data_IF_887388208203
#
_entry.id   IF_887388208203
#
_cell.length_a   1.000
_cell.length_b   1.000
_cell.length_c   1.000
_cell.angle_alpha   90.00
_cell.angle_beta   90.00
_cell.angle_gamma   90.00
#
_symmetry.space_group_name_H-M   'P 1'
#
loop_
_entity.id
_entity.type
_entity.pdbx_description
1 polymer ?
#
# COMPACT_ATOMS: atom_id res chain seq x y z
N UNK A 1 23.75 -43.07 -5.44
CA UNK A 1 23.36 -41.90 -6.86
C UNK A 1 22.17 -41.19 -6.44
N UNK A 2 22.48 -39.56 -5.63
CA UNK A 2 22.14 -38.26 -5.09
C UNK A 2 21.15 -37.88 -6.55
N UNK A 3 19.74 -37.72 -5.80
CA UNK A 3 19.11 -36.58 -6.04
C UNK A 3 18.20 -36.34 -5.56
N UNK A 4 18.83 -35.01 -5.50
CA UNK A 4 18.47 -34.11 -4.77
C UNK A 4 17.21 -33.21 -5.34
N UNK A 5 16.02 -33.55 -4.91
CA UNK A 5 14.98 -32.79 -4.94
C UNK A 5 14.80 -31.19 -4.34
N UNK A 6 14.81 -30.30 -4.69
CA UNK A 6 14.21 -29.20 -4.94
C UNK A 6 12.89 -28.81 -4.76
N UNK A 7 12.40 -28.60 -3.17
CA UNK A 7 11.38 -28.23 -2.96
C UNK A 7 11.54 -27.19 -3.41
N UNK A 8 10.42 -26.49 -4.17
CA UNK A 8 10.00 -25.30 -4.59
C UNK A 8 8.92 -24.93 -3.55
N UNK A 9 9.34 -23.64 -2.64
CA UNK A 9 8.83 -22.95 -1.39
C UNK A 9 7.49 -22.58 -2.97
N UNK A 10 6.21 -22.34 -2.02
CA UNK A 10 5.05 -20.96 -3.07
C UNK A 10 5.80 -19.92 -3.17
N UNK A 11 5.74 -19.17 -4.19
CA UNK A 11 5.85 -17.53 -3.90
C UNK A 11 4.43 -17.05 -3.58
N UNK A 12 4.88 -16.23 -1.87
CA UNK A 12 3.62 -15.69 -1.40
C UNK A 12 2.60 -14.38 -2.27
N UNK A 13 1.68 -15.38 -3.22
CA UNK A 13 0.55 -14.83 -3.68
C UNK A 13 0.54 -13.44 -2.63
N UNK A 14 0.77 -11.73 -3.08
CA UNK A 14 -0.10 -11.27 -2.79
C UNK A 14 -1.80 -11.10 -2.90
N UNK A 15 -2.83 -11.37 -2.34
CA UNK A 15 -4.16 -10.71 -2.71
C UNK A 15 -4.18 -9.62 -3.01
N UNK A 16 -4.18 -9.24 -4.75
CA UNK A 16 -5.28 -8.77 -4.89
C UNK A 16 -6.77 -8.55 -4.16
N UNK A 17 -7.03 -8.20 -3.76
CA UNK A 17 -8.69 -7.77 -3.21
C UNK A 17 -9.43 -8.25 -4.28
N UNK A 18 -9.76 -9.75 -4.22
CA UNK A 18 -10.64 -10.16 -5.01
C UNK A 18 -12.19 -8.84 -4.52
N UNK A 19 -12.85 -8.77 -5.48
CA UNK A 19 -14.41 -8.10 -5.08
C UNK A 19 -15.06 -9.47 -5.16
N UNK A 20 -14.94 -10.67 -4.08
CA UNK A 20 -15.41 -11.74 -4.31
C UNK A 20 -16.91 -12.16 -3.87
N UNK A 21 -17.85 -12.50 -4.09
CA UNK A 21 -18.88 -12.73 -3.90
C UNK A 21 -19.18 -14.00 -3.75
N UNK A 22 -19.25 -14.72 -2.27
CA UNK A 22 -19.37 -16.09 -2.42
C UNK A 22 -21.22 -16.04 -2.58
N UNK A 23 -21.50 -16.44 -3.97
CA UNK A 23 -22.77 -16.58 -4.13
C UNK A 23 -23.28 -18.64 -4.35
N UNK A 24 -23.54 -19.09 -2.78
CA UNK A 24 -24.10 -20.29 -2.80
C UNK A 24 -25.19 -20.18 -3.38
N UNK A 25 -25.24 -20.54 -4.99
CA UNK A 25 -26.78 -20.94 -5.61
C UNK A 25 -27.03 -22.65 -5.73
N UNK A 26 -27.15 -23.44 -5.34
CA UNK A 26 -27.64 -24.48 -6.09
C UNK A 26 -28.67 -24.73 -7.35
N UNK A 27 -28.27 -24.65 -8.36
CA UNK A 27 -29.49 -24.87 -9.60
C UNK A 27 -28.55 -24.20 -11.09
N UNK A 28 -29.14 -24.41 -11.84
CA UNK A 28 -28.77 -23.93 -13.07
C UNK A 28 -29.60 -22.95 -13.53
N UNK A 29 -29.22 -21.33 -12.78
CA UNK A 29 -30.06 -20.20 -12.89
C UNK A 29 -29.33 -19.41 -13.45
N UNK A 30 -29.77 -19.33 -15.35
CA UNK A 30 -29.07 -17.90 -15.76
C UNK A 30 -29.31 -16.63 -15.09
N UNK A 31 -28.60 -16.28 -14.40
CA UNK A 31 -28.20 -14.90 -14.09
C UNK A 31 -28.00 -13.57 -14.94
N UNK A 32 -28.60 -12.99 -15.53
CA UNK A 32 -28.41 -11.41 -15.92
C UNK A 32 -28.18 -10.99 -14.73
N UNK A 33 -27.12 -10.17 -14.35
CA UNK A 33 -26.32 -9.34 -13.63
C UNK A 33 -27.14 -7.85 -13.46
N UNK A 34 -27.42 -7.36 -12.74
CA UNK A 34 -28.02 -6.22 -12.49
C UNK A 34 -26.86 -5.74 -11.71
N UNK A 35 -26.40 -4.92 -12.43
CA UNK A 35 -25.11 -3.80 -11.65
C UNK A 35 -25.08 -3.31 -10.53
N UNK A 36 -24.49 -4.15 -9.47
CA UNK A 36 -24.63 -3.24 -7.85
C UNK A 36 -23.50 -4.36 -6.99
N UNK A 37 -22.51 -4.53 -7.40
CA UNK A 37 -21.52 -5.11 -6.78
C UNK A 37 -20.72 -4.08 -6.25
N UNK A 38 -20.61 -3.08 -5.38
CA UNK A 38 -19.71 -1.72 -5.10
C UNK A 38 -18.29 -1.56 -5.21
N UNK A 39 -17.77 -2.67 -5.88
CA UNK A 39 -16.27 -2.18 -5.87
C UNK A 39 -16.19 -0.88 -6.79
N UNK A 40 -15.32 0.26 -6.30
CA UNK A 40 -15.42 1.50 -6.92
C UNK A 40 -14.12 1.80 -7.54
N UNK A 41 -12.92 1.32 -6.55
CA UNK A 41 -11.39 1.78 -6.71
C UNK A 41 -10.67 0.03 -6.23
N UNK A 42 -9.39 0.10 -7.24
CA UNK A 42 -8.63 -0.79 -6.79
C UNK A 42 -7.00 -0.03 -7.22
N UNK A 43 -6.29 -0.99 -6.53
CA UNK A 43 -5.12 -0.38 -6.36
C UNK A 43 -4.02 -1.21 -6.94
N UNK A 44 -3.43 -0.72 -7.50
CA UNK A 44 -1.80 -1.44 -8.06
C UNK A 44 -0.74 -1.39 -7.64
N UNK A 45 -1.04 -1.40 -6.05
CA UNK A 45 0.23 -1.18 -4.39
C UNK A 45 0.64 0.15 -4.95
N UNK A 46 1.85 0.38 -3.89
CA UNK A 46 2.68 0.87 -3.77
C UNK A 46 4.06 1.04 -4.49
N UNK A 47 4.64 2.46 -5.08
CA UNK A 47 5.22 2.51 -6.02
C UNK A 47 6.51 3.16 -5.72
N UNK A 48 8.23 2.68 -5.82
CA UNK A 48 9.11 3.52 -5.65
C UNK A 48 8.88 4.79 -5.31
N UNK A 49 9.67 5.26 -3.96
CA UNK A 49 10.55 4.09 -3.58
C UNK A 49 10.35 3.14 -2.79
N UNK A 50 8.97 2.72 -2.30
CA UNK A 50 8.90 2.02 -1.16
C UNK A 50 8.94 0.57 -2.24
N UNK A 51 9.36 -0.56 -1.83
CA UNK A 51 9.01 -1.77 -2.43
C UNK A 51 8.12 -2.55 -2.07
N UNK A 52 7.16 -2.89 -3.03
CA UNK A 52 6.06 -3.63 -2.43
C UNK A 52 6.20 -5.08 -1.65
N UNK A 53 7.60 -5.49 -1.76
CA UNK A 53 7.41 -7.13 -1.53
C UNK A 53 8.25 -6.14 0.27
N UNK A 54 8.38 -5.37 0.80
CA UNK A 54 8.51 -5.08 1.85
C UNK A 54 10.40 -4.61 2.62
N UNK A 55 11.28 -4.77 1.50
CA UNK A 55 12.21 -4.88 1.31
C UNK A 55 13.28 -3.51 1.63
N UNK A 56 12.30 -2.65 1.57
CA UNK A 56 12.59 -1.22 1.63
C UNK A 56 13.26 -0.79 2.95
N UNK A 57 14.43 0.06 2.86
CA UNK A 57 15.59 0.46 3.59
C UNK A 57 15.95 1.68 3.92
N UNK A 58 15.10 2.52 4.27
CA UNK A 58 15.73 4.33 4.56
C UNK A 58 15.97 4.87 5.70
N UNK A 59 17.16 6.01 5.64
CA UNK A 59 17.32 6.16 6.60
C UNK A 59 16.56 7.60 7.51
N UNK A 60 16.33 7.63 9.04
CA UNK A 60 15.16 7.86 9.54
C UNK A 60 15.31 9.78 10.16
N UNK A 61 16.57 10.11 9.10
CA UNK A 61 16.79 11.55 9.28
C UNK A 61 15.81 11.98 7.73
N UNK A 62 14.83 11.66 7.15
CA UNK A 62 15.03 12.25 5.69
C UNK A 62 13.35 11.62 5.25
N UNK A 63 12.74 12.20 4.39
CA UNK A 63 11.64 12.21 3.51
C UNK A 63 10.86 10.89 2.81
N UNK A 64 10.33 10.01 3.32
CA UNK A 64 9.85 8.88 2.09
C UNK A 64 8.55 9.18 1.44
N UNK A 65 9.02 9.42 0.19
CA UNK A 65 7.93 9.29 -0.44
C UNK A 65 7.04 8.41 -0.78
N UNK A 66 5.51 8.17 0.26
CA UNK A 66 5.02 7.22 -0.65
C UNK A 66 3.66 7.34 -1.53
N UNK A 67 4.06 6.78 -2.56
CA UNK A 67 3.09 6.57 -3.78
C UNK A 67 2.34 5.31 -4.32
N UNK A 68 0.95 5.96 -4.70
CA UNK A 68 -0.17 4.53 -4.72
C UNK A 68 -0.74 5.39 -6.10
N UNK A 69 -1.07 3.80 -6.74
CA UNK A 69 -2.19 4.63 -7.84
C UNK A 69 -3.41 3.51 -7.47
N UNK A 70 -4.85 4.51 -8.13
CA UNK A 70 -5.83 3.53 -7.79
C UNK A 70 -6.27 3.83 -9.36
N UNK A 71 -7.24 2.51 -9.33
CA UNK A 71 -8.04 2.89 -10.87
C UNK A 71 -9.33 2.43 -10.59
N UNK A 72 -10.61 2.43 -11.61
CA UNK A 72 -11.63 1.79 -11.17
C UNK A 72 -11.26 0.37 -11.71
N UNK A 73 -12.31 -0.47 -10.69
CA UNK A 73 -12.57 -1.93 -10.34
C UNK A 73 -13.36 -2.09 -11.79
N UNK A 74 -14.09 -1.71 -13.17
CA UNK A 74 -14.68 -2.13 -13.84
C UNK A 74 -13.80 -2.89 -15.04
N UNK A 75 -12.35 -3.03 -14.50
CA UNK A 75 -11.69 -3.76 -15.69
C UNK A 75 -11.15 -2.48 -16.87
N UNK A 76 -11.30 -1.25 -16.23
CA UNK A 76 -11.22 -0.19 -17.86
C UNK A 76 -9.61 0.36 -17.49
N UNK A 77 -9.13 0.16 -16.02
CA UNK A 77 -7.98 0.47 -16.01
C UNK A 77 -8.18 2.36 -16.03
N UNK A 78 -9.09 2.81 -15.88
CA UNK A 78 -9.38 4.56 -15.53
C UNK A 78 -8.90 4.86 -14.48
N UNK A 79 -8.25 6.07 -13.88
CA UNK A 79 -7.60 6.41 -13.12
C UNK A 79 -8.42 7.21 -11.96
N UNK A 80 -8.49 6.85 -10.86
CA UNK A 80 -9.29 7.57 -10.31
C UNK A 80 -9.15 9.01 -9.57
N UNK A 81 -8.96 10.35 -9.65
CA UNK A 81 -8.71 11.03 -9.14
C UNK A 81 -9.48 12.04 -7.96
N UNK A 82 -10.88 11.20 -7.40
CA UNK A 82 -11.81 11.45 -6.08
C UNK A 82 -11.98 11.07 -5.11
N UNK A 83 -10.74 10.04 -5.36
CA UNK A 83 -10.38 9.81 -3.72
C UNK A 83 -9.56 10.66 -2.94
N UNK A 84 -9.84 10.14 -1.38
CA UNK A 84 -9.36 11.30 -0.33
C UNK A 84 -8.50 10.09 0.48
N UNK A 85 -7.44 9.33 -0.22
CA UNK A 85 -6.31 8.47 0.82
C UNK A 85 -5.71 8.49 1.94
N UNK A 86 -5.72 8.06 3.07
CA UNK A 86 -5.05 8.40 4.27
C UNK A 86 -4.03 7.32 4.69
N UNK A 87 -3.53 7.70 5.64
CA UNK A 87 -2.53 6.51 5.85
C UNK A 87 -2.21 6.44 7.57
N UNK A 88 -1.81 5.14 8.03
CA UNK A 88 -1.08 5.21 9.18
C UNK A 88 0.24 4.13 9.18
N UNK A 89 0.66 4.82 10.36
CA UNK A 89 2.35 3.86 10.62
C UNK A 89 1.99 3.07 11.90
N UNK A 90 2.57 2.29 11.94
CA UNK A 90 2.95 1.94 13.21
C UNK A 90 4.49 0.89 13.35
N UNK A 91 4.80 0.85 14.33
CA UNK A 91 5.79 0.43 14.55
C UNK A 91 6.22 -0.89 14.77
N UNK A 92 6.33 -2.21 14.31
CA UNK A 92 5.98 -3.48 14.52
C UNK A 92 7.13 -4.48 14.78
N UNK A 93 8.56 -3.68 14.53
CA UNK A 93 9.73 -4.73 15.07
C UNK A 93 10.98 -3.83 14.88
N UNK A 94 12.68 -4.52 15.00
CA UNK A 94 13.71 -4.00 14.84
C UNK A 94 13.93 -3.60 13.05
N UNK A 95 14.81 -3.50 12.69
CA UNK A 95 15.04 -3.09 11.63
C UNK A 95 16.18 -4.13 10.87
N UNK A 96 16.07 -4.81 9.59
CA UNK A 96 17.41 -5.43 9.28
C UNK A 96 17.79 -4.93 7.74
N UNK A 97 18.72 -5.36 7.45
CA UNK A 97 20.00 -4.84 5.98
C UNK A 97 20.90 -3.44 6.26
N UNK A 98 20.70 -3.35 5.45
CA UNK A 98 21.46 -1.67 5.15
C UNK A 98 20.85 -0.59 4.04
N UNK A 99 20.88 0.38 4.44
CA UNK A 99 19.81 1.42 3.65
C UNK A 99 20.33 1.26 2.10
N UNK A 100 19.35 1.24 1.93
CA UNK A 100 19.04 1.07 0.08
C UNK A 100 17.82 1.51 -0.91
N UNK A 101 17.38 2.46 0.06
CA UNK A 101 16.25 3.42 -0.50
C UNK A 101 16.83 5.01 -0.64
N UNK A 102 16.56 5.28 -2.22
CA UNK A 102 16.86 7.04 -2.37
C UNK A 102 15.98 7.79 -1.48
N UNK A 103 16.31 9.00 -0.60
CA UNK A 103 16.00 9.73 -0.24
C UNK A 103 15.29 10.89 -0.61
N UNK A 104 13.74 11.42 -0.39
CA UNK A 104 13.79 12.77 -0.54
C UNK A 104 14.38 14.00 -0.11
N UNK A 105 14.22 14.92 -1.12
CA UNK A 105 14.45 16.30 -0.64
C UNK A 105 13.51 17.15 -0.81
N UNK A 106 11.94 16.34 -0.83
CA UNK A 106 10.70 17.40 -1.00
C UNK A 106 10.72 17.62 0.53
N UNK A 107 9.91 18.55 0.62
CA UNK A 107 9.08 18.86 1.70
C UNK A 107 8.33 17.58 2.24
N UNK A 108 7.89 17.85 3.53
CA UNK A 108 7.06 16.72 4.32
C UNK A 108 5.67 16.93 3.99
N UNK A 109 4.73 16.35 4.17
CA UNK A 109 3.50 16.49 4.04
C UNK A 109 3.09 16.58 5.62
N UNK A 110 1.89 17.36 5.77
CA UNK A 110 0.99 17.78 7.26
C UNK A 110 -0.09 16.94 7.10
N UNK A 111 -0.93 16.37 8.24
CA UNK A 111 -1.67 15.26 8.64
C UNK A 111 -1.56 14.28 7.87
N UNK A 112 -2.44 13.41 7.08
CA UNK A 112 -2.42 12.29 7.22
C UNK A 112 -2.99 11.56 5.39
N UNK A 113 -3.37 12.53 4.85
CA UNK A 113 -4.33 12.41 3.23
C UNK A 113 -3.33 12.69 2.38
N UNK A 114 -3.34 12.03 1.96
CA UNK A 114 -2.37 11.84 0.42
C UNK A 114 -2.66 12.87 -0.71
N UNK A 115 -2.06 13.54 -1.43
CA UNK A 115 -2.40 14.52 -2.32
C UNK A 115 -2.15 14.35 -3.56
N UNK A 116 -3.27 14.02 -4.63
CA UNK A 116 -3.68 13.88 -5.69
C UNK A 116 -2.28 14.54 -6.77
N UNK A 117 -1.88 13.59 -7.57
CA UNK A 117 -0.14 13.96 -8.13
C UNK A 117 -0.58 13.57 -9.79
N UNK A 118 -1.71 13.28 -10.22
CA UNK A 118 -2.30 12.97 -11.74
C UNK A 118 -2.51 11.19 -11.89
N UNK A 119 -3.26 11.11 -12.31
CA UNK A 119 -3.34 9.84 -13.41
C UNK A 119 -3.48 8.79 -11.95
N UNK A 120 -4.26 9.26 -11.21
CA UNK A 120 -5.00 7.99 -10.35
C UNK A 120 -3.47 8.08 -9.31
N UNK A 121 -2.48 8.42 -9.23
CA UNK A 121 -1.18 8.32 -8.18
C UNK A 121 -1.81 9.70 -7.65
N UNK A 122 -1.39 9.19 -6.01
CA UNK A 122 -1.51 10.05 -4.99
C UNK A 122 -0.78 9.99 -3.91
N UNK A 123 0.25 10.88 -3.66
CA UNK A 123 1.73 11.03 -3.30
C UNK A 123 1.26 11.24 -1.50
N UNK A 124 2.05 11.35 -0.73
CA UNK A 124 2.46 11.24 0.66
C UNK A 124 3.75 11.56 0.95
N UNK A 125 4.32 12.59 1.04
CA UNK A 125 5.75 12.47 1.83
C UNK A 125 5.86 12.64 3.13
N UNK A 126 6.21 11.82 3.88
CA UNK A 126 6.09 10.72 5.09
C UNK A 126 7.56 11.66 5.49
N UNK A 127 7.20 12.58 6.63
CA UNK A 127 8.65 12.61 7.57
C UNK A 127 8.86 11.85 8.83
N UNK A 128 10.01 11.57 8.58
CA UNK A 128 10.97 10.59 9.61
C UNK A 128 11.17 11.49 10.87
N UNK A 129 11.43 12.51 10.74
CA UNK A 129 11.52 13.63 11.13
C UNK A 129 10.49 14.47 12.29
N UNK A 130 10.77 14.98 13.57
CA UNK A 130 9.16 15.63 14.41
C UNK A 130 7.93 14.84 13.05
N UNK A 131 7.62 13.53 13.15
CA UNK A 131 6.89 13.10 12.54
C UNK A 131 5.82 13.06 12.98
N UNK A 132 4.44 13.39 12.56
CA UNK A 132 2.38 13.56 13.13
C UNK A 132 2.68 12.05 13.68
N UNK A 133 3.39 10.64 13.19
CA UNK A 133 2.83 9.59 13.63
C UNK A 133 3.48 9.30 14.76
N UNK A 134 4.43 10.21 15.89
CA UNK A 134 5.18 10.29 16.65
C UNK A 134 5.17 11.18 17.63
N UNK A 135 3.60 11.91 17.61
CA UNK A 135 3.49 13.07 18.66
C UNK A 135 4.45 14.30 18.01
N UNK A 136 5.00 14.71 16.85
CA UNK A 136 5.67 15.13 16.45
C UNK A 136 7.09 15.15 16.51
N UNK A 137 7.56 13.86 17.21
CA UNK A 137 8.59 13.26 17.93
C UNK A 137 9.59 12.93 16.56
N UNK A 138 10.76 12.61 16.55
CA UNK A 138 11.61 11.66 15.54
C UNK A 138 10.79 10.02 15.09
N UNK A 139 10.39 9.82 14.23
CA UNK A 139 10.48 8.11 14.25
C UNK A 139 11.78 7.38 14.78
N UNK A 140 11.76 6.80 15.31
CA UNK A 140 13.37 5.66 15.57
C UNK A 140 13.64 4.69 14.58
N UNK A 141 14.72 4.21 14.70
CA UNK A 141 15.08 2.83 14.18
C UNK A 141 13.94 1.68 14.01
N UNK A 142 13.71 1.47 13.03
CA UNK A 142 12.80 -0.20 13.39
C UNK A 142 12.11 -0.25 12.04
N UNK A 143 11.42 -1.63 12.36
CA UNK A 143 10.41 -1.89 11.18
C UNK A 143 9.09 -1.10 11.14
N UNK A 144 8.27 -0.92 10.64
CA UNK A 144 7.34 -0.11 10.21
C UNK A 144 6.10 -0.43 9.30
N UNK A 145 4.97 -1.12 9.79
CA UNK A 145 3.92 -0.74 8.60
C UNK A 145 3.09 0.40 8.62
N UNK A 146 3.31 0.12 7.44
CA UNK A 146 2.29 1.49 6.17
C UNK A 146 0.71 0.55 6.02
N UNK A 147 -0.18 1.43 6.36
CA UNK A 147 -1.43 1.08 6.01
C UNK A 147 -1.85 2.50 5.28
N UNK A 148 -2.60 2.24 3.90
CA UNK A 148 -2.82 3.33 3.17
C UNK A 148 -4.68 2.73 2.91
N UNK A 149 -5.41 3.64 3.78
CA UNK A 149 -6.81 3.48 3.67
C UNK A 149 -7.72 4.45 2.81
N UNK A 150 -8.51 4.30 1.75
CA UNK A 150 -9.74 5.16 0.92
C UNK A 150 -10.62 4.90 1.42
N UNK A 151 -11.75 6.09 1.35
CA UNK A 151 -13.05 5.61 1.40
C UNK A 151 -13.55 5.92 -0.23
N UNK A 152 -13.72 4.86 -0.99
CA UNK A 152 -14.28 4.43 -1.87
C UNK A 152 -15.80 4.21 -2.27
N UNK A 153 -16.32 5.71 -2.26
CA UNK A 153 -18.25 5.34 -1.73
C UNK A 153 -18.60 4.80 -1.19
N UNK A 154 -17.60 3.84 -0.91
CA UNK A 154 -18.97 2.28 -0.58
C UNK A 154 -18.07 1.11 -0.24
N UNK A 155 -16.46 0.96 -0.55
CA UNK A 155 -15.73 0.37 0.58
C UNK A 155 -14.42 0.48 0.41
N UNK A 156 -13.84 0.21 1.93
CA UNK A 156 -12.74 1.03 2.56
C UNK A 156 -11.74 0.31 1.86
N UNK A 157 -10.68 0.72 0.55
CA UNK A 157 -9.47 -0.15 0.39
C UNK A 157 -8.78 -0.25 0.76
N UNK A 158 -7.48 -0.94 1.24
CA UNK A 158 -7.05 -1.43 2.34
C UNK A 158 -5.84 -1.79 1.85
N UNK A 159 -4.64 -1.08 1.86
CA UNK A 159 -2.95 -1.41 1.33
C UNK A 159 -2.38 -1.70 2.45
N UNK A 160 -0.93 -2.39 2.51
CA UNK A 160 -0.35 -2.78 3.86
C UNK A 160 1.24 -2.90 2.77
N UNK A 161 2.28 -2.90 3.37
CA UNK A 161 3.45 -2.36 3.27
C UNK A 161 4.20 -2.13 4.60
N UNK A 162 5.34 -2.99 4.89
CA UNK A 162 6.63 -3.06 5.43
C UNK A 162 7.66 -1.86 5.06
N UNK A 163 8.55 -1.41 5.72
CA UNK A 163 9.52 -0.74 5.37
C UNK A 163 10.61 -0.99 6.91
N UNK A 164 12.15 -0.61 6.54
CA UNK A 164 12.45 -0.82 7.52
C UNK A 164 13.44 0.84 7.96
N UNK A 165 12.99 1.70 9.21
CA UNK A 165 14.27 2.86 9.32
C UNK A 165 15.50 2.77 9.97
N UNK A 166 15.88 3.33 9.56
CA UNK A 166 17.66 3.19 10.05
C UNK A 166 18.66 4.60 10.05
N UNK A 167 19.49 4.71 11.30
CA UNK A 167 20.31 5.96 11.29
C UNK A 167 21.00 6.24 10.52
#
# INVERSE_FOLDING_TARGET
MHTTLRRLLPSLAIAAAACSDTATSTGPASFSFGVGGLCTAMTTGVQPPINADGSSNFQNTRTIPVKIRFTDCDGSGNPLNTLTPTLKLEQTGGASGMVNELVSSSAADDGTTMRLAGDGQYIFNLSTKRSQFNAGQDLVSGRYLLTIYTDATFTTELYHVNFDLRN
#
